data_IF_022982506754
#
_entry.id   IF_022982506754
#
_cell.length_a   1.000
_cell.length_b   1.000
_cell.length_c   1.000
_cell.angle_alpha   90.00
_cell.angle_beta   90.00
_cell.angle_gamma   90.00
#
_symmetry.space_group_name_H-M   'P 1'
#
loop_
_entity.id
_entity.type
_entity.pdbx_description
1 polymer ?
#
# COMPACT_ATOMS: atom_id res chain seq x y z
N UNK A 1 -9.29 32.67 3.60
CA UNK A 1 -9.39 30.90 3.32
C UNK A 1 -8.49 30.81 1.74
N UNK A 2 -8.10 30.07 1.49
CA UNK A 2 -7.60 29.23 0.22
C UNK A 2 -7.74 28.02 -0.08
N UNK A 3 -8.37 27.16 -1.11
CA UNK A 3 -8.87 26.49 -1.40
C UNK A 3 -7.90 25.37 -2.82
N UNK A 4 -7.46 24.77 -2.92
CA UNK A 4 -6.79 23.95 -3.67
C UNK A 4 -7.02 22.47 -3.95
N UNK A 5 -6.64 21.82 -5.49
CA UNK A 5 -6.48 20.06 -5.34
C UNK A 5 -5.72 20.64 -6.37
N UNK A 6 -4.79 18.87 -5.84
CA UNK A 6 -3.64 18.71 -6.65
C UNK A 6 -4.16 17.15 -7.03
N UNK A 7 -3.07 16.41 -7.50
CA UNK A 7 -2.86 14.60 -7.81
C UNK A 7 -1.36 14.80 -7.99
N UNK A 8 -0.77 13.61 -7.58
CA UNK A 8 0.38 12.97 -7.51
C UNK A 8 0.49 11.95 -8.54
N UNK A 9 1.42 11.92 -9.24
CA UNK A 9 2.04 10.83 -10.13
C UNK A 9 3.10 10.25 -9.78
N UNK A 10 3.37 8.84 -10.64
CA UNK A 10 4.66 8.19 -10.10
C UNK A 10 6.13 9.21 -10.59
N UNK A 11 5.88 10.01 -11.66
CA UNK A 11 6.79 10.65 -11.89
C UNK A 11 6.94 11.63 -10.86
N UNK A 12 6.27 12.25 -10.36
CA UNK A 12 6.47 13.56 -8.73
C UNK A 12 6.87 12.68 -7.76
N UNK A 13 6.62 11.20 -7.40
CA UNK A 13 7.40 10.54 -6.19
C UNK A 13 8.64 10.21 -6.63
N UNK A 14 9.10 9.83 -7.85
CA UNK A 14 10.89 9.31 -8.01
C UNK A 14 11.61 11.11 -8.26
N UNK A 15 10.59 11.79 -8.81
CA UNK A 15 11.48 13.54 -8.37
C UNK A 15 11.81 13.41 -6.79
N UNK A 16 10.64 13.50 -6.11
CA UNK A 16 10.90 13.81 -4.64
C UNK A 16 11.81 13.03 -3.91
N UNK A 17 11.84 11.36 -4.10
CA UNK A 17 13.06 10.63 -3.75
C UNK A 17 13.81 11.08 -4.59
N UNK A 18 14.71 10.93 -5.61
CA UNK A 18 15.70 12.39 -6.06
C UNK A 18 16.04 13.25 -5.02
N UNK A 19 14.57 13.94 -4.88
CA UNK A 19 15.48 15.51 -3.80
C UNK A 19 15.84 14.95 -2.34
N UNK A 20 14.77 13.66 -1.70
CA UNK A 20 14.75 13.64 -0.24
C UNK A 20 15.62 12.98 -0.28
N UNK A 21 15.99 11.53 -0.90
CA UNK A 21 16.90 10.28 -0.80
C UNK A 21 15.99 9.00 -0.36
N UNK A 22 14.69 9.67 -0.53
CA UNK A 22 13.67 8.64 0.00
C UNK A 22 13.20 7.65 -0.76
N UNK A 23 13.93 6.80 -1.03
CA UNK A 23 13.66 5.52 -2.16
C UNK A 23 12.97 4.35 -1.31
N UNK A 24 12.14 4.24 -0.25
CA UNK A 24 11.88 3.22 0.21
C UNK A 24 10.40 2.72 -0.55
N UNK A 25 10.81 1.43 -0.90
CA UNK A 25 9.75 0.74 -2.07
C UNK A 25 8.16 0.93 -1.78
N UNK A 26 7.61 1.26 -0.70
CA UNK A 26 6.24 1.53 -0.50
C UNK A 26 5.73 3.34 -1.44
N UNK A 27 6.37 3.77 -1.53
CA UNK A 27 6.65 5.11 -2.24
C UNK A 27 7.01 5.25 -3.99
N UNK A 28 8.07 4.02 -4.64
CA UNK A 28 8.69 4.06 -5.42
C UNK A 28 8.50 2.92 -6.71
N UNK A 29 7.71 1.81 -5.94
CA UNK A 29 7.86 0.25 -6.33
C UNK A 29 6.36 -0.33 -6.39
N UNK A 30 5.64 -0.12 -7.16
CA UNK A 30 4.20 -0.62 -7.31
C UNK A 30 3.90 -1.71 -7.56
N UNK A 31 4.57 -2.59 -7.65
CA UNK A 31 4.62 -3.83 -7.51
C UNK A 31 4.41 -4.79 -6.15
N UNK A 32 5.74 -3.81 -5.05
CA UNK A 32 5.64 -4.16 -3.57
C UNK A 32 4.50 -3.29 -3.33
N UNK A 33 4.41 -2.09 -3.61
CA UNK A 33 3.19 -1.20 -2.60
C UNK A 33 1.90 -1.73 -2.43
N UNK A 34 1.72 -2.47 -3.68
CA UNK A 34 0.64 -2.99 -3.83
C UNK A 34 0.01 -4.06 -2.82
N UNK A 35 1.52 -4.88 -2.43
CA UNK A 35 1.06 -5.76 -1.22
C UNK A 35 1.46 -5.50 0.11
N UNK A 36 1.60 -4.16 -0.03
CA UNK A 36 1.61 -3.82 1.68
C UNK A 36 -0.05 -3.35 2.05
N UNK A 37 0.04 -2.78 3.68
CA UNK A 37 -0.85 -2.15 4.02
C UNK A 37 -1.45 -1.24 3.60
N UNK A 38 -0.80 -0.56 2.36
CA UNK A 38 -1.22 0.63 1.82
C UNK A 38 -2.57 0.29 0.36
N UNK A 39 -2.07 -0.85 0.07
CA UNK A 39 -3.11 -1.35 -0.75
C UNK A 39 -2.25 -0.65 -2.55
N UNK A 40 -1.32 0.22 -2.36
CA UNK A 40 -0.36 0.95 -3.50
C UNK A 40 0.44 1.85 -2.96
N UNK A 41 0.67 2.46 -3.94
CA UNK A 41 2.19 3.69 -4.03
C UNK A 41 1.75 4.55 -3.55
N UNK A 42 2.36 5.12 -1.90
CA UNK A 42 1.97 6.21 -1.40
C UNK A 42 2.72 7.20 -1.69
N UNK A 43 1.79 8.17 -1.39
CA UNK A 43 2.31 9.77 -1.38
C UNK A 43 3.86 9.93 -0.72
N UNK A 44 4.72 10.15 -0.50
CA UNK A 44 5.59 11.04 0.62
C UNK A 44 5.25 12.10 1.57
N UNK A 45 4.96 11.57 2.49
CA UNK A 45 3.97 12.55 3.93
C UNK A 45 4.64 14.34 3.59
N UNK A 46 6.02 14.01 3.44
CA UNK A 46 6.89 15.77 3.45
C UNK A 46 6.13 16.33 2.30
N UNK A 47 6.37 15.79 0.69
CA UNK A 47 5.74 15.99 -0.20
C UNK A 47 4.69 16.79 -0.03
N UNK A 48 3.46 15.96 0.24
CA UNK A 48 1.98 16.70 0.92
C UNK A 48 2.34 18.16 1.79
N UNK A 49 2.99 18.07 2.61
CA UNK A 49 3.54 18.79 4.16
C UNK A 49 3.78 19.93 2.72
N UNK A 50 5.06 20.04 2.21
CA UNK A 50 5.72 21.09 1.29
C UNK A 50 4.56 21.83 0.10
N UNK A 51 3.88 21.25 -0.16
CA UNK A 51 2.96 21.22 -1.10
C UNK A 51 1.96 22.00 -0.54
N UNK A 52 1.14 21.94 0.54
CA UNK A 52 0.29 22.92 1.55
C UNK A 52 0.89 24.01 1.77
N UNK A 53 2.38 23.91 2.37
CA UNK A 53 2.95 24.89 2.93
C UNK A 53 3.49 26.17 1.84
N UNK A 54 3.89 25.73 0.40
CA UNK A 54 3.93 26.30 -0.67
C UNK A 54 2.52 27.37 -1.28
N UNK A 55 1.65 27.20 -0.48
CA UNK A 55 0.46 28.14 -1.07
C UNK A 55 0.53 29.07 -0.19
N UNK A 56 0.91 29.24 1.06
CA UNK A 56 1.09 30.25 2.25
C UNK A 56 2.09 31.77 0.98
N UNK A 57 3.01 31.45 0.59
CA UNK A 57 3.32 32.46 -1.04
C UNK A 57 2.97 32.51 -2.22
N UNK A 58 1.51 31.89 -2.11
CA UNK A 58 0.96 32.33 -3.32
C UNK A 58 0.23 33.63 -3.69
N UNK A 59 0.38 34.81 -2.65
CA UNK A 59 -0.58 35.66 -1.98
C UNK A 59 0.88 37.37 -2.13
N UNK A 60 2.08 36.82 -2.23
CA UNK A 60 3.23 37.54 -2.74
C UNK A 60 3.36 38.11 -1.23
N UNK A 61 3.78 36.96 -0.09
CA UNK A 61 4.37 37.49 1.26
C UNK A 61 5.54 37.76 1.20
N UNK A 62 6.33 38.58 2.20
CA UNK A 62 7.82 38.07 2.31
C UNK A 62 8.13 37.08 2.79
N UNK A 63 9.72 37.08 2.57
CA UNK A 63 10.16 35.74 3.52
C UNK A 63 9.62 35.55 5.08
N UNK A 64 9.17 34.51 5.37
CA UNK A 64 9.15 34.06 6.79
C UNK A 64 9.87 32.77 6.88
N UNK A 65 10.62 32.41 7.88
CA UNK A 65 10.99 31.37 8.58
C UNK A 65 9.90 30.60 9.57
N UNK A 66 9.91 29.50 10.04
CA UNK A 66 8.65 28.35 10.91
C UNK A 66 9.32 28.64 12.27
N UNK A 67 8.70 29.64 13.07
CA UNK A 67 9.25 29.16 14.50
C UNK A 67 8.25 27.92 14.76
N UNK A 68 7.55 26.76 14.89
CA UNK A 68 6.92 25.63 14.79
C UNK A 68 6.50 24.96 13.44
N UNK A 69 6.28 23.83 13.98
CA UNK A 69 5.37 23.13 12.68
C UNK A 69 5.08 22.19 13.24
N UNK A 70 3.85 21.63 13.09
CA UNK A 70 2.96 20.29 14.15
C UNK A 70 2.23 19.90 12.76
N UNK A 71 2.81 18.45 12.37
CA UNK A 71 1.42 17.66 11.44
C UNK A 71 1.78 16.08 12.18
N UNK A 72 -0.01 15.77 11.93
CA UNK A 72 -0.58 14.67 11.86
C UNK A 72 -0.77 14.33 10.92
N UNK A 73 -0.85 12.96 10.28
CA UNK A 73 -0.92 11.70 9.36
C UNK A 73 -1.82 11.00 9.84
N UNK A 74 -3.23 11.48 9.36
CA UNK A 74 -4.12 10.36 9.97
C UNK A 74 -4.50 9.65 9.01
N UNK A 75 -4.26 9.54 7.38
CA UNK A 75 -4.54 8.70 7.01
C UNK A 75 -3.50 8.51 5.56
N UNK A 76 -2.92 7.91 5.12
CA UNK A 76 -1.74 7.69 3.94
C UNK A 76 -2.40 8.59 2.68
N UNK A 77 -1.84 8.90 1.62
CA UNK A 77 -2.27 9.58 0.50
C UNK A 77 -1.88 8.65 -0.75
N UNK A 78 -2.71 7.93 -1.60
CA UNK A 78 -2.37 7.11 -2.54
C UNK A 78 -1.74 7.95 -3.78
N UNK A 79 -0.90 8.12 -4.69
CA UNK A 79 -0.43 8.08 -6.18
C UNK A 79 -2.15 8.02 -7.22
N UNK A 80 -2.37 9.13 -7.61
CA UNK A 80 -3.09 9.51 -8.06
C UNK A 80 -4.80 9.35 -7.57
N UNK A 81 -4.59 9.81 -6.11
CA UNK A 81 -5.74 10.13 -5.44
C UNK A 81 -5.77 11.98 -5.41
N UNK A 82 -6.93 12.70 -5.91
CA UNK A 82 -7.54 13.65 -5.25
C UNK A 82 -6.96 14.15 -3.99
N UNK A 83 -6.18 15.36 -3.97
CA UNK A 83 -5.67 15.80 -2.49
C UNK A 83 -6.87 17.07 -2.32
N UNK A 84 -7.69 17.52 -1.58
CA UNK A 84 -8.22 18.82 -1.50
C UNK A 84 -7.53 19.84 -0.26
N UNK A 85 -7.01 20.41 -0.39
CA UNK A 85 -5.91 21.37 0.96
C UNK A 85 -7.00 22.44 1.41
N UNK A 86 -7.35 22.72 2.45
CA UNK A 86 -8.17 23.33 2.28
C UNK A 86 -6.77 24.50 3.96
N UNK A 87 -6.47 26.05 3.30
CA UNK A 87 -5.84 26.44 4.33
C UNK A 87 -6.38 28.01 4.80
N UNK A 88 -6.11 28.10 6.16
CA UNK A 88 -6.75 28.86 6.71
C UNK A 88 -5.48 29.58 7.28
N UNK A 89 -5.33 31.27 7.56
CA UNK A 89 -4.48 32.07 8.00
C UNK A 89 -4.60 33.09 8.97
N UNK A 90 -4.45 33.11 9.93
CA UNK A 90 -4.50 34.17 10.78
C UNK A 90 -3.47 35.10 11.07
N UNK A 91 -3.11 36.52 10.26
CA UNK A 91 -2.32 36.73 10.06
C UNK A 91 -1.60 36.34 9.26
N UNK A 92 0.18 37.06 9.68
CA UNK A 92 1.20 36.47 9.16
C UNK A 92 1.58 35.79 9.70
N UNK A 93 1.26 35.51 11.04
CA UNK A 93 1.90 34.40 11.82
C UNK A 93 1.56 32.95 12.24
N UNK A 94 0.34 32.69 11.55
CA UNK A 94 -0.24 31.75 12.06
C UNK A 94 -0.64 30.94 10.59
N UNK A 95 -0.38 29.68 10.36
CA UNK A 95 -1.14 28.63 9.14
C UNK A 95 -2.07 27.68 9.88
N UNK A 96 -2.87 27.12 9.05
CA UNK A 96 -3.62 25.54 9.61
C UNK A 96 -4.04 25.62 7.93
N UNK A 97 -3.66 24.03 7.79
CA UNK A 97 -4.09 23.27 6.59
C UNK A 97 -4.45 22.22 6.77
N UNK A 98 -5.51 21.97 5.93
CA UNK A 98 -6.55 20.29 6.15
C UNK A 98 -6.31 20.13 4.64
N UNK A 99 -5.98 19.03 4.59
CA UNK A 99 -5.73 17.97 3.44
C UNK A 99 -6.86 16.32 3.70
N UNK A 100 -7.57 16.48 2.52
CA UNK A 100 -8.79 16.08 2.09
C UNK A 100 -8.85 14.80 1.04
N UNK A 101 -8.71 13.72 1.54
CA UNK A 101 -9.02 12.20 -0.04
C UNK A 101 -9.97 11.67 0.63
N UNK A 102 -11.08 11.40 -0.48
CA UNK A 102 -12.20 11.34 -1.05
C UNK A 102 -13.29 11.81 0.76
N UNK A 103 -13.47 13.28 1.18
CA UNK A 103 -13.97 13.81 1.69
C UNK A 103 -13.52 13.41 3.52
N UNK A 104 -12.53 13.35 3.36
CA UNK A 104 -12.18 12.31 4.56
C UNK A 104 -10.20 13.08 5.22
N UNK A 105 -10.07 13.64 6.82
CA UNK A 105 -9.29 14.28 6.54
C UNK A 105 -8.18 13.19 6.53
N UNK A 106 -6.88 13.35 5.84
CA UNK A 106 -5.62 12.54 5.56
C UNK A 106 -4.08 13.07 6.30
N UNK A 107 -4.38 14.36 6.32
CA UNK A 107 -3.26 15.23 7.01
C UNK A 107 -3.58 16.73 6.86
N UNK A 108 -3.24 16.61 8.71
CA UNK A 108 -3.62 17.89 9.35
C UNK A 108 -1.81 18.70 9.75
N UNK A 109 -1.61 20.36 9.31
CA UNK A 109 -0.83 21.19 9.17
C UNK A 109 -0.64 21.79 9.98
N UNK A 110 -0.26 22.71 11.18
CA UNK A 110 -0.14 23.39 12.27
C UNK A 110 1.33 24.45 11.83
N UNK A 111 1.36 25.87 11.35
CA UNK A 111 2.59 26.11 11.23
C UNK A 111 2.52 27.37 12.01
N UNK A 112 3.95 28.19 12.55
CA UNK A 112 3.86 29.27 12.82
C UNK A 112 5.29 29.59 12.65
N UNK A 113 4.89 31.34 12.34
CA UNK A 113 5.74 31.69 11.14
C UNK A 113 6.31 32.86 12.13
N UNK A 114 7.42 33.44 11.30
CA UNK A 114 8.63 34.38 12.21
C UNK A 114 8.78 35.11 10.30
N UNK A 115 7.85 36.65 10.50
CA UNK A 115 7.83 37.26 9.54
C UNK A 115 8.94 39.07 9.06
N UNK A 116 9.18 38.82 8.53
CA UNK A 116 10.42 39.89 8.88
C UNK A 116 11.46 39.91 9.75
N UNK A 117 12.71 40.43 9.12
CA UNK A 117 14.42 40.30 9.85
C UNK A 117 15.40 39.68 8.85
N UNK A 118 16.14 40.59 9.29
CA UNK A 118 17.57 40.07 8.35
C UNK A 118 18.17 38.70 8.87
N UNK A 119 17.09 37.87 9.36
CA UNK A 119 17.57 36.82 9.58
C UNK A 119 16.99 35.24 8.43
N UNK A 120 16.80 35.93 7.50
CA UNK A 120 15.72 35.03 6.68
C UNK A 120 17.41 33.82 6.23
N UNK A 121 18.19 34.40 5.92
CA UNK A 121 19.66 33.85 5.93
C UNK A 121 20.86 33.84 6.92
N UNK A 122 20.45 34.21 7.47
CA UNK A 122 21.69 33.91 9.21
C UNK A 122 21.83 32.54 9.46
N UNK A 123 22.36 31.65 8.87
CA UNK A 123 22.50 30.41 8.87
C UNK A 123 24.36 30.59 8.67
N UNK A 124 25.27 30.45 9.20
CA UNK A 124 26.72 30.15 8.80
C UNK A 124 26.61 28.66 8.57
N UNK A 125 25.67 27.57 8.79
CA UNK A 125 25.90 26.15 8.09
C UNK A 125 25.91 26.63 7.09
N UNK A 126 27.10 25.68 6.44
CA UNK A 126 26.87 25.30 5.03
C UNK A 126 26.43 24.11 4.69
N UNK A 127 25.65 23.88 3.83
CA UNK A 127 25.20 22.27 3.56
C UNK A 127 26.26 21.77 2.57
N UNK A 128 26.66 20.29 3.10
CA UNK A 128 27.00 19.34 2.31
C UNK A 128 26.66 19.30 0.79
N UNK A 129 27.36 19.49 -0.15
CA UNK A 129 27.18 19.07 -1.73
C UNK A 129 26.07 17.56 -1.59
N UNK A 130 24.95 17.52 -2.53
CA UNK A 130 24.40 16.22 -3.05
C UNK A 130 25.01 15.59 -3.37
N UNK A 131 25.09 13.76 -3.03
CA UNK A 131 25.76 13.40 -3.81
C UNK A 131 25.19 11.48 -4.03
N UNK A 132 24.61 11.47 -5.52
CA UNK A 132 23.35 10.74 -5.80
C UNK A 132 23.55 9.28 -5.40
N UNK A 133 24.82 8.71 -5.66
CA UNK A 133 25.47 7.53 -5.29
C UNK A 133 25.32 7.23 -3.85
N UNK A 134 24.61 7.76 -3.22
CA UNK A 134 24.14 7.65 -2.10
C UNK A 134 23.02 6.98 -0.85
N UNK A 135 21.98 6.62 -2.11
CA UNK A 135 21.13 6.15 -1.72
C UNK A 135 21.17 4.36 -1.45
N UNK A 136 21.32 4.59 -0.21
CA UNK A 136 21.46 2.86 0.34
C UNK A 136 20.08 2.49 0.46
N UNK A 137 19.93 0.77 -0.04
CA UNK A 137 18.31 0.45 0.46
C UNK A 137 18.18 0.99 1.94
N UNK A 138 16.81 1.30 1.71
CA UNK A 138 16.22 1.11 2.88
C UNK A 138 16.26 0.20 4.52
N UNK A 139 16.98 0.35 5.47
CA UNK A 139 17.57 -0.39 6.76
C UNK A 139 16.12 -1.69 6.34
N UNK A 140 16.05 -2.61 6.74
CA UNK A 140 14.92 -4.05 7.24
C UNK A 140 15.40 -4.15 8.87
N UNK A 141 15.26 -3.36 9.62
CA UNK A 141 15.26 -3.06 10.97
C UNK A 141 14.28 -4.21 11.87
N UNK A 142 14.57 -5.72 12.37
CA UNK A 142 13.71 -6.13 13.81
C UNK A 142 13.42 -5.19 14.53
N UNK A 143 12.71 -5.52 15.63
CA UNK A 143 12.57 -4.48 16.60
C UNK A 143 12.95 -4.17 17.58
N UNK A 144 14.01 -5.23 18.21
CA UNK A 144 15.06 -5.06 19.22
C UNK A 144 16.21 -3.87 18.65
N UNK A 145 16.54 -3.97 17.32
CA UNK A 145 17.24 -3.17 16.62
C UNK A 145 16.94 -1.56 17.02
N UNK A 146 15.49 -1.37 16.52
CA UNK A 146 15.10 -0.40 16.21
C UNK A 146 14.70 0.60 17.72
N UNK A 147 14.71 -0.16 18.88
CA UNK A 147 14.56 0.59 19.97
C UNK A 147 15.80 1.05 20.59
N UNK A 148 17.20 0.62 20.22
CA UNK A 148 18.59 1.36 20.49
C UNK A 148 19.00 1.74 19.49
N UNK A 149 18.40 2.43 18.22
CA UNK A 149 18.87 2.98 17.61
C UNK A 149 19.18 4.83 18.01
N UNK A 150 20.08 5.10 17.28
CA UNK A 150 20.31 7.08 17.48
C UNK A 150 21.38 6.85 16.04
N UNK A 151 21.52 8.26 15.71
CA UNK A 151 22.57 8.01 14.46
C UNK A 151 22.24 9.63 14.15
N UNK A 152 23.44 10.02 12.88
CA UNK A 152 22.80 11.41 12.41
C UNK A 152 22.40 11.30 11.04
N UNK A 153 21.59 11.86 10.16
CA UNK A 153 21.25 12.15 8.98
C UNK A 153 22.02 13.88 8.41
N UNK A 154 22.79 13.11 7.39
CA UNK A 154 23.26 14.88 6.91
C UNK A 154 22.04 15.33 6.17
N UNK A 155 22.37 16.76 6.29
CA UNK A 155 21.06 17.77 5.82
C UNK A 155 21.88 18.42 4.89
N UNK A 156 21.50 17.95 3.10
CA UNK A 156 21.51 18.85 1.86
C UNK A 156 20.35 18.93 1.54
N UNK A 157 20.56 19.79 0.26
CA UNK A 157 19.27 20.29 -0.47
C UNK A 157 19.97 20.91 -2.26
N UNK A 158 19.05 19.90 -2.69
CA UNK A 158 19.90 20.07 -4.38
C UNK A 158 18.79 21.06 -4.57
N UNK A 159 19.50 22.23 -4.93
CA UNK A 159 18.58 23.20 -5.07
C UNK A 159 17.92 23.62 -5.86
N UNK A 160 18.09 22.69 -7.53
CA UNK A 160 17.82 22.90 -8.30
C UNK A 160 16.82 22.05 -8.71
N UNK A 161 16.84 21.42 -7.68
CA UNK A 161 15.29 20.12 -7.76
C UNK A 161 14.34 20.72 -6.77
N UNK A 162 14.95 21.49 -5.92
CA UNK A 162 13.96 22.55 -5.07
C UNK A 162 13.27 23.20 -5.98
N UNK A 163 13.95 24.00 -6.28
CA UNK A 163 13.08 25.38 -7.56
C UNK A 163 12.05 25.22 -8.45
N UNK A 164 12.77 23.81 -8.69
CA UNK A 164 10.90 23.02 -9.83
C UNK A 164 10.42 22.42 -9.29
N UNK A 165 10.14 21.43 -7.94
CA UNK A 165 9.34 21.10 -7.39
C UNK A 165 8.22 22.05 -6.31
N UNK A 166 9.12 22.85 -5.74
CA UNK A 166 8.87 23.89 -4.72
C UNK A 166 9.39 25.36 -5.31
N UNK A 167 9.29 26.23 -6.48
CA UNK A 167 9.69 27.54 -6.64
C UNK A 167 9.53 29.03 -5.55
N UNK A 168 8.10 28.41 -4.93
CA UNK A 168 7.74 29.69 -4.13
C UNK A 168 8.61 29.46 -2.51
N UNK A 169 8.43 28.06 -2.26
CA UNK A 169 9.33 28.00 -0.58
C UNK A 169 10.76 28.18 -0.95
N UNK A 170 11.53 27.47 -2.50
CA UNK A 170 12.90 27.91 -2.33
C UNK A 170 13.04 29.47 -2.26
N UNK A 171 12.44 30.08 -2.75
CA UNK A 171 13.06 31.67 -2.66
C UNK A 171 12.22 32.70 -0.97
N UNK A 172 11.54 31.58 -0.66
CA UNK A 172 10.96 32.38 0.82
C UNK A 172 10.84 31.64 2.41
N UNK A 173 11.32 29.82 2.46
CA UNK A 173 11.84 29.93 3.26
C UNK A 173 13.19 29.35 3.61
N UNK A 174 13.76 29.02 4.45
CA UNK A 174 14.51 29.35 4.81
C UNK A 174 15.11 27.99 4.68
N UNK A 175 16.62 27.59 3.65
CA UNK A 175 17.17 26.69 3.04
C UNK A 175 17.21 25.47 4.60
N UNK A 176 18.11 25.74 4.81
CA UNK A 176 18.46 24.99 6.00
C UNK A 176 16.91 24.39 6.91
N UNK A 177 15.84 25.03 6.97
CA UNK A 177 14.63 24.40 7.60
C UNK A 177 13.92 23.28 6.29
N UNK A 178 14.07 23.89 5.13
CA UNK A 178 13.73 22.63 4.52
C UNK A 178 14.64 21.42 4.18
N UNK A 179 15.77 21.69 4.29
CA UNK A 179 17.14 20.51 3.96
C UNK A 179 16.83 19.66 5.64
N UNK A 180 16.02 19.91 6.48
CA UNK A 180 16.05 19.17 7.99
C UNK A 180 14.55 18.71 7.70
N UNK A 181 13.31 18.95 6.80
CA UNK A 181 12.02 18.49 6.06
C UNK A 181 12.78 17.08 5.60
N UNK A 182 13.13 17.31 4.75
CA UNK A 182 13.43 16.28 3.78
C UNK A 182 14.27 15.04 4.62
N UNK A 183 15.70 15.88 5.43
CA UNK A 183 16.04 14.78 6.34
C UNK A 183 15.39 13.98 7.10
N UNK A 184 14.22 13.85 7.51
CA UNK A 184 13.11 13.33 8.24
C UNK A 184 12.51 12.36 7.67
N UNK A 185 12.41 13.08 6.23
CA UNK A 185 11.72 11.59 5.45
C UNK A 185 13.49 10.61 4.98
N UNK A 186 14.27 10.89 5.12
CA UNK A 186 15.28 10.01 5.07
C UNK A 186 15.39 9.27 6.16
N UNK A 187 15.22 9.85 7.56
CA UNK A 187 15.68 8.78 8.77
C UNK A 187 13.49 8.18 8.74
N UNK A 188 12.58 8.18 8.87
CA UNK A 188 12.12 7.41 8.71
C UNK A 188 12.15 6.03 7.83
N UNK A 189 11.84 7.08 6.40
CA UNK A 189 11.64 5.92 4.84
C UNK A 189 12.81 5.22 5.01
N UNK A 190 13.70 5.48 5.44
CA UNK A 190 15.21 5.00 5.01
C UNK A 190 16.25 4.09 5.71
N UNK A 191 15.71 5.03 7.28
CA UNK A 191 17.20 4.59 8.44
C UNK A 191 16.17 3.76 9.57
N UNK A 192 15.09 4.70 10.17
CA UNK A 192 13.98 3.93 11.34
C UNK A 192 13.39 4.81 11.28
N UNK A 193 12.18 3.54 11.18
CA UNK A 193 11.84 2.49 11.12
C UNK A 193 12.48 2.20 9.83
N UNK A 194 12.82 2.68 8.35
CA UNK A 194 13.67 2.28 7.44
C UNK A 194 12.25 1.18 6.72
N UNK A 195 12.81 0.15 6.10
CA UNK A 195 12.12 -0.55 4.90
C UNK A 195 10.54 -0.35 5.10
N UNK A 196 10.38 -0.73 6.60
CA UNK A 196 8.93 -1.26 7.32
C UNK A 196 8.32 0.20 7.83
N UNK A 197 8.72 1.46 7.45
CA UNK A 197 8.64 2.61 8.12
C UNK A 197 6.98 2.64 7.11
N UNK A 198 6.05 3.83 8.27
CA UNK A 198 5.05 4.54 7.79
C UNK A 198 4.70 6.03 9.08
N UNK A 199 4.95 6.98 7.85
CA UNK A 199 5.10 8.15 8.71
C UNK A 199 3.74 8.47 9.44
N UNK A 200 4.09 9.01 10.96
CA UNK A 200 2.93 9.31 11.77
C UNK A 200 2.52 10.51 11.84
N UNK A 201 3.94 11.27 12.59
CA UNK A 201 3.42 12.64 13.02
C UNK A 201 4.77 13.28 12.64
N UNK A 202 4.73 14.29 13.15
CA UNK A 202 6.29 15.52 12.76
C UNK A 202 6.42 16.78 13.43
N UNK A 203 6.59 17.11 14.92
CA UNK A 203 6.66 18.33 15.77
C UNK A 203 8.02 19.12 16.00
N UNK A 204 8.19 20.20 15.36
CA UNK A 204 9.71 20.74 15.31
C UNK A 204 9.30 22.02 15.98
N UNK A 205 10.27 22.59 16.66
CA UNK A 205 10.18 23.77 17.17
C UNK A 205 11.49 24.65 16.82
N UNK A 206 11.89 25.93 15.92
CA UNK A 206 12.96 26.40 15.23
C UNK A 206 13.24 27.79 16.11
N UNK A 207 14.58 27.79 16.32
CA UNK A 207 14.95 28.83 17.19
C UNK A 207 15.14 30.11 16.64
N UNK A 208 15.58 30.86 16.91
CA UNK A 208 16.27 32.65 16.24
C UNK A 208 17.52 32.66 16.21
N UNK A 209 18.35 31.92 16.76
CA UNK A 209 19.95 31.55 16.88
C UNK A 209 20.17 30.39 16.34
N UNK A 210 21.08 29.97 15.88
CA UNK A 210 21.65 28.62 15.91
C UNK A 210 23.34 28.68 16.00
N UNK A 211 23.37 28.05 16.85
CA UNK A 211 25.09 27.87 17.32
C UNK A 211 25.94 26.63 17.22
N UNK A 212 24.71 26.21 16.44
CA UNK A 212 25.37 24.71 15.73
C UNK A 212 25.59 24.90 14.12
N UNK A 213 27.19 24.83 13.89
CA UNK A 213 27.62 24.33 13.01
C UNK A 213 27.89 23.30 11.67
N UNK A 214 26.83 22.26 12.49
CA UNK A 214 27.15 21.01 11.82
C UNK A 214 25.75 20.61 10.88
N UNK A 215 26.19 20.58 10.16
CA UNK A 215 24.67 20.30 8.93
C UNK A 215 24.16 18.89 9.45
N UNK A 216 23.39 18.14 10.46
CA UNK A 216 23.40 17.35 10.75
C UNK A 216 21.97 17.27 11.58
N UNK A 217 21.02 15.92 10.96
CA UNK A 217 19.94 15.98 11.88
C UNK A 217 20.37 14.37 12.93
N UNK A 218 20.78 14.97 14.10
CA UNK A 218 21.13 14.17 15.08
C UNK A 218 19.27 13.41 15.63
N UNK A 219 19.52 12.14 15.80
CA UNK A 219 18.24 11.13 16.49
C UNK A 219 18.42 10.31 17.83
N UNK A 220 17.76 10.12 18.12
CA UNK A 220 17.06 8.83 19.51
C UNK A 220 15.92 8.45 19.36
N UNK A 221 16.12 7.39 19.41
CA UNK A 221 14.46 6.36 19.57
C UNK A 221 14.44 6.61 21.62
N UNK A 222 13.42 6.82 21.46
CA UNK A 222 13.02 7.36 22.83
C UNK A 222 11.87 6.73 23.63
N UNK A 223 11.15 6.01 22.60
CA UNK A 223 9.62 5.03 23.06
C UNK A 223 9.42 4.45 21.68
N UNK A 224 8.77 3.39 22.16
CA UNK A 224 8.70 2.18 21.31
C UNK A 224 7.35 1.53 21.91
N UNK A 225 6.34 1.20 21.17
CA UNK A 225 5.30 -0.09 21.45
C UNK A 225 5.29 -0.97 20.54
N UNK A 226 5.30 -2.08 20.77
CA UNK A 226 5.48 -3.36 20.21
C UNK A 226 3.96 -3.80 19.40
N UNK A 227 2.78 -3.40 20.43
CA UNK A 227 1.25 -3.71 20.28
C UNK A 227 0.85 -2.59 19.72
N UNK A 228 1.05 -1.54 19.64
CA UNK A 228 0.77 -0.67 18.29
C UNK A 228 1.71 0.18 17.35
N UNK A 229 2.91 -0.89 17.24
CA UNK A 229 4.00 -0.98 16.18
C UNK A 229 4.44 0.60 16.20
N UNK A 230 4.66 1.29 17.56
CA UNK A 230 4.83 2.65 17.51
C UNK A 230 6.59 2.92 17.68
N UNK A 231 6.90 3.81 16.83
CA UNK A 231 8.38 4.40 16.84
C UNK A 231 8.35 5.70 17.43
N UNK A 232 8.95 6.38 18.94
CA UNK A 232 9.01 8.06 18.51
C UNK A 232 10.20 8.45 18.45
N UNK A 233 10.62 9.14 18.19
CA UNK A 233 12.39 9.50 18.03
C UNK A 233 12.55 11.02 18.24
N UNK A 234 13.51 11.20 19.41
CA UNK A 234 13.71 12.69 19.10
C UNK A 234 14.73 13.28 18.19
N UNK A 235 14.32 14.41 17.31
CA UNK A 235 15.41 14.81 16.46
C UNK A 235 15.73 16.15 16.57
N UNK A 236 17.32 16.76 16.59
CA UNK A 236 17.90 17.64 16.90
C UNK A 236 19.05 17.94 15.68
N UNK A 237 18.86 19.33 15.42
CA UNK A 237 20.00 19.90 14.53
C UNK A 237 20.42 21.21 13.94
N UNK A 238 20.71 22.23 13.54
CA UNK A 238 21.02 23.65 13.81
C UNK A 238 19.85 24.26 13.57
N UNK A 239 19.72 25.02 14.95
CA UNK A 239 18.07 25.51 15.46
C UNK A 239 17.20 25.25 15.41
N UNK A 240 16.91 23.59 15.38
CA UNK A 240 15.74 22.94 15.48
C UNK A 240 15.80 22.13 16.61
N UNK A 241 14.61 21.88 16.94
CA UNK A 241 14.10 20.03 18.07
C UNK A 241 12.89 19.64 17.70
N UNK A 242 12.69 18.77 18.08
CA UNK A 242 11.19 18.16 18.18
C UNK A 242 10.82 16.02 18.15
N UNK A 243 10.22 16.32 17.52
CA UNK A 243 10.15 14.41 17.46
C UNK A 243 9.54 14.26 16.25
N UNK A 244 9.47 12.90 16.14
CA UNK A 244 9.12 12.33 14.87
C UNK A 244 8.35 11.22 15.38
N UNK A 245 7.36 11.04 14.94
CA UNK A 245 6.73 9.47 15.39
C UNK A 245 5.99 8.57 14.25
N UNK A 246 6.86 7.64 13.90
CA UNK A 246 6.64 6.56 12.98
C UNK A 246 5.85 5.37 13.56
N UNK A 247 5.59 4.23 12.69
CA UNK A 247 5.12 2.87 12.89
C UNK A 247 5.61 2.26 11.67
N UNK A 248 6.34 0.70 12.48
CA UNK A 248 6.72 -0.07 11.69
C UNK A 248 5.49 -0.85 11.33
N UNK A 249 5.03 -1.29 9.68
CA UNK A 249 4.14 -1.89 9.26
C UNK A 249 4.35 -3.17 9.15
N UNK A 250 3.88 -4.05 9.28
CA UNK A 250 3.96 -5.26 9.07
C UNK A 250 5.18 -6.07 7.34
N UNK A 251 5.72 -6.71 7.58
CA UNK A 251 5.98 -7.44 6.30
C UNK A 251 4.82 -7.97 5.69
N UNK A 252 5.49 -8.11 4.46
CA UNK A 252 4.89 -9.08 3.28
C UNK A 252 4.22 -10.21 4.12
N UNK A 253 2.89 -10.75 3.36
CA UNK A 253 2.43 -12.36 4.75
C UNK A 253 3.12 -13.27 3.28
N UNK A 254 3.81 -14.51 3.79
CA UNK A 254 3.97 -15.28 3.07
C UNK A 254 3.19 -16.73 3.63
N UNK A 255 2.82 -17.64 2.10
CA UNK A 255 2.02 -18.48 2.27
C UNK A 255 2.67 -19.74 2.74
N UNK A 256 1.81 -20.81 3.28
CA UNK A 256 2.43 -22.04 3.22
C UNK A 256 3.14 -22.70 2.06
N UNK A 257 4.73 -22.83 2.78
CA UNK A 257 5.87 -23.53 1.69
C UNK A 257 5.27 -24.92 0.97
N UNK A 258 5.86 -25.15 0.19
CA UNK A 258 5.08 -26.51 -0.59
C UNK A 258 5.60 -27.50 -0.06
N UNK A 259 6.35 -27.57 0.75
CA UNK A 259 6.69 -28.97 1.79
C UNK A 259 5.61 -29.19 2.88
N UNK A 260 4.78 -27.88 2.99
CA UNK A 260 4.25 -27.88 3.96
C UNK A 260 2.62 -28.48 4.00
N UNK A 261 2.26 -28.05 2.36
CA UNK A 261 1.22 -28.48 1.51
C UNK A 261 1.56 -30.19 1.14
N UNK A 262 2.38 -30.82 1.24
CA UNK A 262 2.48 -31.68 0.69
C UNK A 262 2.20 -32.72 1.59
N UNK A 263 2.74 -32.67 3.11
CA UNK A 263 2.86 -33.38 4.26
C UNK A 263 0.98 -33.63 4.79
N UNK A 264 0.11 -32.39 4.20
CA UNK A 264 -0.98 -32.46 3.97
C UNK A 264 -2.15 -33.04 3.30
N UNK A 265 -1.59 -32.73 1.85
CA UNK A 265 -2.56 -33.07 1.27
C UNK A 265 -2.50 -34.47 0.42
N UNK A 266 -3.24 -35.53 0.68
CA UNK A 266 -2.95 -36.91 -0.15
C UNK A 266 -2.97 -36.25 -1.78
N UNK A 267 -1.85 -37.56 -2.00
CA UNK A 267 -1.64 -37.13 -3.65
C UNK A 267 -2.95 -37.26 -3.94
N UNK A 268 -2.99 -37.57 -5.39
CA UNK A 268 -4.08 -37.60 -6.57
C UNK A 268 -5.73 -37.17 -6.06
N UNK A 269 -5.67 -36.76 -4.80
CA UNK A 269 -7.27 -36.30 -4.28
C UNK A 269 -7.75 -35.52 -5.14
N UNK A 270 -7.48 -34.70 -5.84
CA UNK A 270 -7.79 -33.96 -7.22
C UNK A 270 -7.23 -34.04 -8.67
N UNK A 271 -6.89 -35.72 -8.55
CA UNK A 271 -6.87 -36.02 -9.95
C UNK A 271 -7.69 -35.80 -11.34
N UNK A 272 -7.23 -35.57 -12.42
CA UNK A 272 -8.18 -35.05 -13.51
C UNK A 272 -9.43 -33.75 -13.40
N UNK A 273 -8.83 -32.98 -12.42
CA UNK A 273 -9.10 -31.44 -12.14
C UNK A 273 -8.12 -31.07 -13.38
N UNK A 274 -8.98 -29.62 -13.80
CA UNK A 274 -8.24 -29.09 -14.75
C UNK A 274 -8.75 -27.43 -13.99
N UNK A 275 -7.88 -27.36 -13.43
CA UNK A 275 -8.07 -25.88 -12.58
C UNK A 275 -7.53 -24.66 -12.56
N UNK A 276 -8.55 -23.59 -13.29
CA UNK A 276 -7.86 -22.32 -13.05
C UNK A 276 -7.85 -21.20 -12.12
N UNK A 277 -7.12 -20.81 -11.31
CA UNK A 277 -7.04 -20.30 -10.50
C UNK A 277 -7.01 -18.64 -10.59
N UNK A 278 -8.01 -17.78 -10.40
CA UNK A 278 -8.40 -16.41 -11.32
C UNK A 278 -7.67 -15.38 -9.67
N UNK A 279 -6.64 -15.22 -10.15
CA UNK A 279 -5.79 -14.11 -8.75
C UNK A 279 -4.80 -15.31 -8.13
N UNK A 280 -4.08 -15.79 -8.49
CA UNK A 280 -3.23 -17.54 -7.92
C UNK A 280 -1.79 -17.23 -7.89
N UNK A 281 -1.71 -15.82 -7.97
CA UNK A 281 0.27 -15.36 -7.46
C UNK A 281 0.51 -15.13 -6.21
N UNK A 282 -0.32 -14.77 -5.35
CA UNK A 282 -0.38 -14.65 -4.32
C UNK A 282 -1.46 -14.96 -3.22
N UNK A 283 -1.12 -15.21 -1.67
CA UNK A 283 -2.36 -15.24 -0.94
C UNK A 283 -3.36 -16.30 -1.07
N UNK A 284 -4.15 -16.20 -0.38
CA UNK A 284 -5.39 -17.38 -0.93
C UNK A 284 -5.43 -18.27 -2.34
N UNK A 285 -5.48 -17.47 -3.35
CA UNK A 285 -5.09 -17.85 -4.43
C UNK A 285 -4.03 -18.72 -4.90
N UNK A 286 -2.54 -18.35 -3.94
CA UNK A 286 -1.45 -19.06 -4.25
C UNK A 286 -1.39 -20.30 -3.62
N UNK A 287 -2.29 -19.92 -2.44
CA UNK A 287 -2.24 -21.75 -1.24
C UNK A 287 -3.41 -22.53 -2.28
N UNK A 288 -4.17 -21.98 -2.50
CA UNK A 288 -5.38 -22.56 -3.31
C UNK A 288 -4.57 -23.71 -4.70
N UNK A 289 -3.68 -22.77 -5.21
CA UNK A 289 -2.97 -23.62 -6.49
C UNK A 289 -1.78 -24.71 -5.72
N UNK A 290 -1.48 -24.25 -4.84
CA UNK A 290 -0.66 -25.15 -4.07
C UNK A 290 -1.40 -26.26 -3.98
N UNK A 291 -2.13 -26.39 -3.03
CA UNK A 291 -3.14 -27.53 -2.88
C UNK A 291 -3.51 -28.23 -3.97
N UNK A 292 -3.88 -27.51 -5.15
CA UNK A 292 -4.25 -28.03 -6.29
C UNK A 292 -3.13 -29.26 -6.94
N UNK A 293 -2.49 -28.64 -6.98
CA UNK A 293 -1.05 -29.20 -7.69
C UNK A 293 -0.19 -30.11 -6.85
N UNK A 294 -0.53 -30.07 -5.21
CA UNK A 294 -0.19 -31.17 -4.28
C UNK A 294 -1.49 -32.25 -4.82
N UNK A 295 -2.11 -32.34 -4.94
CA UNK A 295 -3.16 -33.06 -5.15
C UNK A 295 -3.44 -33.70 -6.74
N UNK A 296 -2.46 -33.72 -7.17
CA UNK A 296 -2.65 -33.85 -8.25
C UNK A 296 -3.25 -33.51 -10.01
N UNK A 297 -3.97 -31.82 -9.58
CA UNK A 297 -4.55 -31.31 -10.60
C UNK A 297 -3.68 -30.94 -11.49
N UNK A 298 -4.20 -30.42 -12.79
CA UNK A 298 -3.35 -29.49 -14.15
C UNK A 298 -4.08 -27.89 -13.28
N UNK A 299 -3.06 -27.04 -13.08
CA UNK A 299 -3.51 -26.17 -12.58
C UNK A 299 -3.01 -25.08 -13.56
N UNK A 300 -3.80 -24.02 -14.17
CA UNK A 300 -3.24 -22.71 -14.74
C UNK A 300 -3.81 -21.49 -13.40
N UNK A 301 -2.78 -20.78 -13.01
CA UNK A 301 -2.55 -19.64 -12.38
C UNK A 301 -2.89 -18.40 -13.49
N UNK A 302 -3.51 -17.37 -12.77
CA UNK A 302 -3.49 -16.06 -13.48
C UNK A 302 -3.06 -14.92 -12.73
N UNK A 303 -2.23 -14.10 -12.99
CA UNK A 303 -2.33 -12.39 -12.46
C UNK A 303 -2.53 -11.30 -13.01
N UNK A 304 -3.03 -10.18 -12.62
CA UNK A 304 -3.07 -9.11 -13.16
C UNK A 304 -1.93 -8.36 -13.11
N UNK A 305 -1.12 -7.97 -11.86
CA UNK A 305 0.02 -7.22 -11.79
C UNK A 305 1.26 -8.25 -11.66
N UNK A 306 2.33 -8.32 -11.22
CA UNK A 306 3.18 -9.04 -10.54
C UNK A 306 3.11 -10.43 -11.44
N UNK A 307 4.01 -10.34 -12.75
CA UNK A 307 4.34 -11.57 -13.44
C UNK A 307 5.37 -12.16 -12.78
N UNK A 308 6.79 -11.88 -11.67
CA UNK A 308 7.70 -12.12 -10.98
C UNK A 308 7.45 -13.14 -10.30
N UNK A 309 6.24 -12.86 -9.39
CA UNK A 309 5.07 -13.58 -8.31
C UNK A 309 5.07 -14.75 -9.22
N UNK A 310 4.08 -14.30 -9.99
CA UNK A 310 3.31 -15.79 -10.53
C UNK A 310 4.26 -16.83 -11.63
N UNK A 311 5.86 -16.14 -12.21
CA UNK A 311 6.42 -17.64 -12.55
C UNK A 311 7.06 -17.84 -11.79
N UNK A 312 7.25 -17.13 -10.73
CA UNK A 312 8.23 -17.83 -8.71
C UNK A 312 6.93 -19.08 -8.62
N UNK A 313 6.16 -18.91 -8.88
CA UNK A 313 5.09 -19.97 -8.33
C UNK A 313 4.90 -21.06 -9.32
N UNK A 314 4.60 -21.08 -10.58
CA UNK A 314 4.65 -21.77 -11.21
C UNK A 314 6.09 -22.53 -11.54
N UNK A 315 7.08 -22.01 -11.01
CA UNK A 315 8.60 -22.88 -11.37
C UNK A 315 8.41 -23.50 -9.44
N UNK A 316 7.93 -23.14 -8.28
CA UNK A 316 8.08 -23.67 -7.71
C UNK A 316 6.99 -25.40 -7.49
N UNK A 317 5.25 -24.87 -8.47
CA UNK A 317 4.99 -26.13 -8.84
C UNK A 317 5.05 -27.04 -9.38
N UNK A 318 6.60 -26.99 -10.46
CA UNK A 318 6.84 -27.38 -11.42
C UNK A 318 7.39 -28.39 -10.93
N UNK A 319 6.98 -29.82 -10.75
CA UNK A 319 7.57 -30.78 -10.53
C UNK A 319 7.14 -32.07 -11.39
N UNK A 320 7.89 -33.33 -11.67
CA UNK A 320 7.03 -34.19 -12.46
C UNK A 320 6.05 -35.00 -12.45
N UNK A 321 5.50 -34.89 -13.75
CA UNK A 321 3.59 -35.53 -13.46
C UNK A 321 2.84 -33.93 -13.19
N UNK A 322 3.23 -32.74 -13.18
CA UNK A 322 2.05 -31.68 -12.60
C UNK A 322 1.95 -31.11 -13.79
N UNK A 323 0.90 -30.52 -14.93
CA UNK A 323 0.94 -29.43 -15.52
C UNK A 323 0.35 -28.46 -14.69
N UNK A 324 1.45 -27.41 -15.05
CA UNK A 324 1.45 -25.71 -14.63
C UNK A 324 1.73 -24.91 -15.07
N UNK A 325 0.82 -24.01 -15.15
CA UNK A 325 1.13 -22.75 -16.14
C UNK A 325 0.55 -21.20 -15.74
N UNK A 326 1.29 -19.90 -16.57
CA UNK A 326 0.64 -19.01 -16.00
C UNK A 326 0.06 -17.86 -16.81
N UNK A 327 -0.98 -16.77 -16.64
CA UNK A 327 -1.01 -16.27 -18.16
C UNK A 327 -1.40 -14.85 -17.02
N UNK A 328 -0.92 -13.49 -17.55
CA UNK A 328 -2.28 -12.12 -17.33
C UNK A 328 -3.23 -12.42 -17.74
N UNK A 329 -3.99 -12.17 -16.90
CA UNK A 329 -5.63 -11.65 -16.61
C UNK A 329 -6.20 -10.43 -15.83
N UNK A 330 -6.63 -9.79 -16.53
CA UNK A 330 -7.49 -8.36 -16.29
C UNK A 330 -8.77 -8.87 -16.36
N UNK A 331 -9.94 -9.38 -15.08
CA UNK A 331 -10.83 -9.88 -15.50
C UNK A 331 -11.89 -8.66 -15.75
N UNK A 332 -11.83 -7.26 -15.99
CA UNK A 332 -12.20 -6.36 -16.16
C UNK A 332 -12.17 -5.94 -17.43
N UNK A 333 -10.98 -6.43 -18.22
CA UNK A 333 -11.16 -6.49 -19.28
C UNK A 333 -11.88 -7.88 -20.43
N UNK A 334 -12.15 -7.58 -20.74
CA UNK A 334 -13.03 -9.01 -22.00
C UNK A 334 -12.17 -9.44 -22.51
N UNK A 335 -11.76 -9.02 -23.16
CA UNK A 335 -10.72 -9.48 -24.30
C UNK A 335 -9.13 -9.99 -23.18
N UNK A 336 -8.60 -9.51 -22.84
CA UNK A 336 -8.11 -9.93 -21.42
C UNK A 336 -7.94 -11.60 -21.27
N UNK A 337 -9.26 -11.36 -20.82
CA UNK A 337 -10.07 -12.92 -19.87
C UNK A 337 -9.71 -13.65 -21.31
N UNK A 338 -10.75 -13.42 -22.20
CA UNK A 338 -10.58 -14.04 -23.80
C UNK A 338 -9.73 -14.73 -23.93
N UNK A 339 -8.36 -14.24 -24.47
CA UNK A 339 -6.70 -14.20 -24.26
C UNK A 339 -6.08 -14.99 -23.72
N UNK A 340 -6.80 -14.85 -22.36
CA UNK A 340 -6.06 -15.86 -20.88
C UNK A 340 -6.77 -17.25 -21.16
N UNK A 341 -7.67 -17.28 -21.36
CA UNK A 341 -8.41 -18.68 -21.79
C UNK A 341 -7.81 -19.41 -22.66
N UNK A 342 -7.91 -18.53 -24.11
CA UNK A 342 -7.54 -19.10 -25.66
C UNK A 342 -6.08 -19.85 -25.30
N UNK A 343 -5.16 -19.47 -24.68
CA UNK A 343 -3.85 -19.50 -24.16
C UNK A 343 -3.17 -20.65 -23.62
N UNK A 344 -4.81 -21.35 -22.85
CA UNK A 344 -4.74 -22.82 -21.88
C UNK A 344 -4.67 -23.90 -23.23
N UNK A 345 -3.59 -24.98 -22.76
CA UNK A 345 -3.66 -26.13 -23.44
C UNK A 345 -4.78 -26.89 -23.37
N UNK A 346 -5.70 -26.66 -22.06
CA UNK A 346 -6.98 -27.54 -21.97
C UNK A 346 -7.89 -26.56 -21.74
N UNK A 347 -9.45 -27.16 -21.64
CA UNK A 347 -9.89 -25.96 -21.18
C UNK A 347 -10.60 -27.03 -19.15
N UNK A 348 -10.55 -25.38 -18.57
CA UNK A 348 -10.56 -25.83 -17.38
C UNK A 348 -12.38 -26.47 -17.11
N UNK A 349 -12.11 -27.36 -16.26
CA UNK A 349 -13.47 -27.78 -15.49
C UNK A 349 -13.46 -27.06 -13.96
N UNK A 350 -12.82 -26.89 -13.94
CA UNK A 350 -13.08 -26.13 -11.90
C UNK A 350 -12.23 -24.53 -12.37
N UNK A 351 -13.27 -23.72 -11.85
CA UNK A 351 -12.57 -22.23 -11.71
C UNK A 351 -12.57 -21.71 -10.03
N UNK A 352 -11.38 -21.47 -9.49
CA UNK A 352 -11.20 -20.46 -8.54
C UNK A 352 -11.38 -19.33 -8.57
N UNK A 353 -12.01 -18.38 -8.34
CA UNK A 353 -12.25 -17.21 -8.42
C UNK A 353 -11.56 -15.98 -7.29
N UNK A 354 -9.79 -16.01 -7.59
CA UNK A 354 -9.54 -15.28 -6.07
C UNK A 354 -9.43 -13.64 -6.59
N UNK A 355 -9.89 -13.42 -7.52
CA UNK A 355 -9.63 -11.97 -8.00
C UNK A 355 -10.56 -10.76 -6.77
N UNK A 356 -9.52 -9.81 -6.41
CA UNK A 356 -10.12 -8.99 -5.74
C UNK A 356 -8.78 -7.84 -5.46
N UNK A 357 -9.85 -6.68 -5.92
CA UNK A 357 -8.92 -5.48 -5.68
C UNK A 357 -8.45 -5.09 -4.28
N UNK A 358 -7.82 -4.00 -3.99
CA UNK A 358 -7.44 -3.94 -2.38
C UNK A 358 -8.86 -3.96 -1.36
N UNK A 359 -8.45 -4.70 -0.81
CA UNK A 359 -9.83 -4.39 0.68
C UNK A 359 -9.78 -3.28 1.51
N UNK A 360 -10.15 -1.89 1.12
CA UNK A 360 -10.17 -0.60 1.97
C UNK A 360 -11.35 -0.95 3.06
N UNK A 361 -11.19 -0.48 4.07
CA UNK A 361 -12.11 -0.14 5.22
C UNK A 361 -12.72 1.20 4.80
N UNK A 362 -13.75 1.40 5.00
CA UNK A 362 -14.50 2.90 4.70
C UNK A 362 -15.20 3.39 5.94
N UNK A 363 -15.20 4.61 6.53
CA UNK A 363 -15.96 5.13 7.50
C UNK A 363 -17.45 5.91 7.13
N UNK A 364 -18.47 6.04 7.42
CA UNK A 364 -19.22 6.97 7.52
C UNK A 364 -20.68 6.12 6.83
N UNK A 365 -21.47 6.87 6.18
CA UNK A 365 -22.21 6.47 4.94
C UNK A 365 -21.85 5.46 3.83
N UNK A 366 -22.52 4.70 3.44
CA UNK A 366 -21.95 3.90 1.94
C UNK A 366 -21.48 5.04 0.93
N UNK A 367 -20.52 4.05 0.36
CA UNK A 367 -19.54 4.61 -0.91
C UNK A 367 -20.35 3.90 -2.06
N UNK A 368 -20.78 4.84 -2.66
CA UNK A 368 -21.39 4.39 -4.02
C UNK A 368 -20.20 3.68 -5.21
N UNK A 369 -19.08 4.94 -5.00
CA UNK A 369 -17.92 4.28 -5.82
C UNK A 369 -17.18 3.13 -5.92
N UNK A 370 -17.29 3.20 -4.09
CA UNK A 370 -16.15 1.67 -3.64
C UNK A 370 -16.88 0.55 -3.91
N UNK A 371 -18.35 0.58 -3.65
CA UNK A 371 -18.89 -0.66 -3.81
C UNK A 371 -19.16 -0.83 -5.58
N UNK A 372 -19.04 0.04 -6.20
CA UNK A 372 -18.76 -0.19 -7.68
C UNK A 372 -17.55 -0.69 -8.22
N UNK A 373 -16.75 -0.55 -7.73
CA UNK A 373 -15.06 -0.83 -7.69
C UNK A 373 -14.95 -2.62 -7.19
N UNK A 374 -15.62 -2.76 -6.06
CA UNK A 374 -15.68 -4.21 -5.17
C UNK A 374 -16.60 -4.94 -6.53
N UNK A 375 -17.71 -4.52 -6.96
CA UNK A 375 -18.60 -5.09 -8.07
C UNK A 375 -18.25 -5.10 -8.96
N UNK A 376 -17.75 -4.22 -9.92
CA UNK A 376 -17.13 -4.82 -10.62
C UNK A 376 -16.21 -6.27 -10.74
N UNK A 377 -15.61 -5.88 -9.82
CA UNK A 377 -14.20 -7.24 -10.02
C UNK A 377 -15.13 -8.46 -9.61
N UNK A 378 -16.16 -8.41 -8.42
CA UNK A 378 -16.68 -9.64 -7.76
C UNK A 378 -17.99 -9.95 -8.77
N UNK A 379 -18.25 -9.48 -9.25
CA UNK A 379 -19.49 -9.69 -10.11
C UNK A 379 -18.94 -9.72 -11.43
N UNK A 380 -18.70 -8.51 -11.92
CA UNK A 380 -18.93 -8.28 -13.20
C UNK A 380 -17.68 -9.06 -13.97
N UNK A 381 -16.28 -9.24 -13.34
CA UNK A 381 -15.37 -9.93 -13.45
C UNK A 381 -15.71 -11.44 -13.75
N UNK A 382 -16.32 -12.12 -12.65
CA UNK A 382 -16.83 -13.17 -12.06
C UNK A 382 -17.67 -13.80 -13.81
N UNK A 383 -18.48 -13.01 -14.29
CA UNK A 383 -19.51 -12.95 -15.54
C UNK A 383 -18.30 -13.30 -16.50
N UNK A 384 -17.34 -12.22 -16.55
CA UNK A 384 -16.53 -12.26 -18.20
C UNK A 384 -15.96 -13.36 -18.20
N UNK A 385 -15.60 -14.16 -16.73
CA UNK A 385 -14.24 -15.54 -16.53
C UNK A 385 -15.17 -16.86 -17.31
N UNK A 386 -16.76 -16.86 -16.61
CA UNK A 386 -17.94 -17.45 -17.07
C UNK A 386 -17.80 -17.31 -18.27
N UNK A 387 -18.70 -16.46 -19.24
CA UNK A 387 -18.77 -16.42 -20.38
C UNK A 387 -17.61 -16.77 -21.29
N UNK A 388 -16.32 -16.07 -20.79
CA UNK A 388 -14.91 -16.63 -21.64
C UNK A 388 -15.14 -18.14 -21.72
N UNK A 389 -14.97 -18.99 -20.63
CA UNK A 389 -14.82 -20.09 -21.14
C UNK A 389 -15.77 -21.03 -21.17
N UNK A 390 -17.20 -20.30 -21.19
CA UNK A 390 -18.54 -20.91 -22.15
C UNK A 390 -18.49 -20.91 -23.43
N UNK A 391 -17.89 -19.65 -23.81
CA UNK A 391 -17.38 -19.43 -25.09
C UNK A 391 -16.44 -20.24 -26.11
N UNK A 392 -15.50 -21.15 -24.79
CA UNK A 392 -14.72 -22.38 -25.76
C UNK A 392 -15.50 -23.80 -25.55
N UNK A 393 -16.17 -24.21 -24.20
CA UNK A 393 -16.91 -25.35 -24.05
C UNK A 393 -17.98 -25.21 -23.54
N UNK A 394 -18.63 -26.09 -23.50
CA UNK A 394 -19.99 -26.79 -22.80
C UNK A 394 -19.97 -27.74 -21.46
N UNK A 395 -18.47 -28.29 -21.39
CA UNK A 395 -18.44 -29.33 -20.68
C UNK A 395 -19.02 -28.69 -19.01
N UNK A 396 -18.81 -29.55 -18.15
CA UNK A 396 -19.51 -29.84 -16.82
C UNK A 396 -18.46 -28.57 -16.45
N UNK A 397 -18.79 -27.49 -15.89
CA UNK A 397 -17.95 -26.96 -14.76
C UNK A 397 -17.97 -26.35 -13.35
N UNK A 398 -17.11 -26.86 -12.46
CA UNK A 398 -17.29 -26.41 -11.40
C UNK A 398 -16.99 -24.91 -10.98
N UNK A 399 -17.38 -23.76 -10.25
CA UNK A 399 -17.50 -22.51 -9.81
C UNK A 399 -17.03 -22.94 -8.49
N UNK A 400 -15.73 -22.31 -8.21
CA UNK A 400 -15.41 -21.82 -6.47
C UNK A 400 -15.24 -20.61 -6.11
N UNK A 401 -16.40 -19.84 -5.94
CA UNK A 401 -16.03 -18.72 -5.22
C UNK A 401 -15.78 -18.31 -3.71
N UNK A 402 -14.66 -17.64 -3.05
CA UNK A 402 -14.35 -17.78 -2.21
C UNK A 402 -15.17 -16.23 -1.55
N UNK A 403 -16.32 -16.22 -0.75
CA UNK A 403 -17.28 -15.27 -0.03
C UNK A 403 -16.46 -15.00 1.09
N UNK A 404 -17.35 -14.37 2.15
CA UNK A 404 -16.58 -13.86 3.46
C UNK A 404 -18.03 -13.98 4.64
N UNK A 405 -17.27 -14.40 5.75
CA UNK A 405 -18.26 -14.20 7.44
C UNK A 405 -18.64 -13.29 7.13
N UNK A 406 -18.23 -11.89 6.67
CA UNK A 406 -18.95 -10.80 6.97
C UNK A 406 -20.18 -10.08 6.35
N UNK A 407 -20.62 -11.05 5.62
CA UNK A 407 -22.07 -11.06 5.46
C UNK A 407 -23.07 -11.60 6.59
N UNK A 408 -22.67 -12.34 6.92
CA UNK A 408 -23.40 -13.03 8.41
C UNK A 408 -22.82 -11.90 9.67
N UNK A 409 -21.65 -12.12 9.76
CA UNK A 409 -20.85 -10.62 10.71
C UNK A 409 -20.54 -9.65 10.81
N UNK A 410 -21.47 -8.22 10.71
CA UNK A 410 -21.41 -7.51 9.61
C UNK A 410 -20.27 -6.53 10.24
N UNK A 411 -19.39 -6.32 9.52
CA UNK A 411 -18.28 -4.82 10.18
C UNK A 411 -18.58 -3.98 9.30
N UNK A 412 -18.69 -2.61 10.40
CA UNK A 412 -19.70 -1.75 9.75
C UNK A 412 -18.66 -0.61 8.66
N UNK A 413 -16.63 -1.24 8.56
CA UNK A 413 -16.31 -0.68 8.00
C UNK A 413 -15.90 -1.17 6.57
N UNK A 414 -16.56 -2.37 6.66
CA UNK A 414 -16.36 -3.49 5.60
C UNK A 414 -17.79 -3.33 4.85
N UNK A 415 -18.71 -2.81 4.90
CA UNK A 415 -20.12 -2.69 4.19
C UNK A 415 -20.38 -2.93 2.87
N UNK A 416 -19.50 -2.02 1.94
CA UNK A 416 -19.25 -2.05 0.59
C UNK A 416 -18.65 -3.47 -0.34
N UNK A 417 -17.82 -4.11 0.70
CA UNK A 417 -17.33 -5.25 0.21
C UNK A 417 -18.13 -6.31 0.75
N UNK A 418 -18.91 -6.17 1.68
CA UNK A 418 -19.47 -7.56 1.72
C UNK A 418 -20.99 -7.55 1.46
N UNK A 419 -21.60 -6.33 0.78
CA UNK A 419 -22.58 -6.55 0.05
C UNK A 419 -22.02 -6.66 -1.31
N UNK A 420 -21.11 -6.37 -2.22
CA UNK A 420 -20.57 -6.53 -3.02
C UNK A 420 -20.03 -8.20 -2.99
N UNK A 421 -19.44 -9.01 -2.17
CA UNK A 421 -19.12 -9.89 -2.09
C UNK A 421 -20.81 -11.12 -1.94
N UNK A 422 -21.88 -10.40 -1.22
CA UNK A 422 -23.11 -10.91 -1.04
C UNK A 422 -23.67 -10.97 -2.54
N UNK A 423 -23.73 -9.99 -3.42
CA UNK A 423 -24.13 -10.02 -5.06
C UNK A 423 -23.18 -10.94 -5.81
N UNK A 424 -21.77 -11.33 -4.95
CA UNK A 424 -20.96 -12.29 -5.89
C UNK A 424 -21.90 -13.55 -5.59
N UNK A 425 -22.30 -14.42 -4.20
CA UNK A 425 -22.96 -15.26 -3.93
C UNK A 425 -24.44 -15.56 -4.93
N UNK A 426 -24.84 -14.48 -5.11
CA UNK A 426 -26.46 -14.30 -5.64
C UNK A 426 -26.16 -14.71 -7.35
N UNK A 427 -24.77 -13.97 -8.05
CA UNK A 427 -24.57 -14.38 -9.25
C UNK A 427 -24.13 -15.85 -9.43
N UNK A 428 -22.97 -16.45 -8.24
CA UNK A 428 -23.41 -17.96 -8.48
C UNK A 428 -24.20 -18.68 -8.82
N UNK A 429 -25.13 -18.39 -7.68
CA UNK A 429 -26.54 -19.08 -7.61
C UNK A 429 -27.35 -19.28 -8.73
N UNK A 430 -27.25 -17.75 -9.63
CA UNK A 430 -28.06 -17.81 -10.56
C UNK A 430 -27.34 -18.67 -11.71
N UNK A 431 -26.22 -18.36 -11.65
CA UNK A 431 -25.33 -19.39 -12.83
C UNK A 431 -25.93 -20.62 -12.93
N UNK A 432 -25.46 -21.25 -11.57
CA UNK A 432 -25.81 -22.48 -11.35
C UNK A 432 -26.95 -23.48 -11.49
N UNK A 433 -28.12 -22.27 -11.35
CA UNK A 433 -29.58 -23.10 -12.09
C UNK A 433 -29.73 -22.40 -13.23
N UNK A 434 -28.69 -21.35 -13.89
CA UNK A 434 -29.33 -21.35 -15.64
C UNK A 434 -28.72 -21.72 -16.25
N UNK A 435 -27.24 -21.97 -16.27
CA UNK A 435 -26.51 -22.60 -16.89
C UNK A 435 -25.93 -24.13 -16.67
N UNK A 436 -26.56 -25.33 -18.04
CA UNK A 436 -26.41 -26.34 -17.74
C UNK A 436 -24.92 -27.24 -17.79
N UNK A 437 -24.94 -28.20 -16.65
CA UNK A 437 -23.62 -28.69 -16.22
C UNK A 437 -22.31 -27.91 -14.95
N UNK A 438 -23.11 -26.59 -14.87
CA UNK A 438 -22.50 -25.22 -14.12
C UNK A 438 -22.39 -25.56 -12.90
N UNK A 439 -22.02 -26.30 -11.69
CA UNK A 439 -22.38 -25.70 -10.40
C UNK A 439 -21.33 -25.29 -9.75
N UNK A 440 -21.49 -24.66 -8.53
CA UNK A 440 -21.09 -23.22 -7.84
C UNK A 440 -21.20 -23.61 -6.55
N UNK A 441 -19.80 -23.44 -5.94
CA UNK A 441 -19.51 -23.54 -4.17
C UNK A 441 -19.37 -22.32 -3.60
N UNK A 442 -19.45 -21.92 -2.82
CA UNK A 442 -19.59 -20.51 -2.37
C UNK A 442 -19.27 -20.39 -0.97
N UNK A 443 -17.74 -21.18 -0.28
CA UNK A 443 -17.14 -20.98 1.32
C UNK A 443 -17.15 -19.41 1.50
N UNK A 444 -17.83 -19.19 2.77
CA UNK A 444 -17.56 -17.83 3.40
C UNK A 444 -16.59 -18.36 4.46
N UNK A 445 -15.60 -17.29 3.89
CA UNK A 445 -13.80 -17.68 4.71
C UNK A 445 -13.90 -16.44 5.89
N UNK A 446 -13.21 -17.14 7.10
CA UNK A 446 -12.86 -16.25 8.09
C UNK A 446 -11.59 -15.13 7.29
N UNK A 447 -11.83 -14.06 7.91
CA UNK A 447 -9.86 -13.30 8.06
C UNK A 447 -9.32 -14.54 7.94
N UNK A 448 -8.19 -14.03 6.90
CA UNK A 448 -7.03 -15.05 7.01
C UNK A 448 -5.83 -14.11 6.67
N UNK A 449 -4.98 -14.76 7.30
CA UNK A 449 -3.34 -14.37 6.90
C UNK A 449 -3.34 -14.16 5.41
N UNK A 450 -3.05 -12.65 5.07
CA UNK A 450 -2.74 -12.50 3.86
C UNK A 450 -2.11 -10.63 3.39
N UNK A 451 -1.75 -10.30 2.47
CA UNK A 451 -1.45 -8.86 2.76
C UNK A 451 -2.81 -8.11 2.14
N UNK A 452 -3.69 -8.60 2.25
CA UNK A 452 -4.90 -7.85 2.76
C UNK A 452 -5.62 -7.87 3.48
N UNK A 453 -5.25 -8.40 4.41
CA UNK A 453 -5.63 -8.50 6.10
C UNK A 453 -4.59 -8.08 7.13
N UNK A 454 -3.11 -7.64 6.56
CA UNK A 454 -2.25 -7.24 7.14
C UNK A 454 -2.60 -5.98 7.99
N UNK A 455 -1.86 -5.34 9.24
CA UNK A 455 -2.15 -4.29 9.56
C UNK A 455 -1.37 -3.74 10.54
N UNK A 456 -1.53 -2.74 11.51
CA UNK A 456 -0.44 -2.22 12.65
C UNK A 456 -1.10 -2.85 13.42
N UNK A 457 -2.24 -3.44 13.95
CA UNK A 457 -2.82 -4.39 15.18
C UNK A 457 -3.01 -5.70 15.11
N UNK A 458 -2.31 -6.74 15.55
CA UNK A 458 -2.11 -7.64 15.48
C UNK A 458 -3.41 -8.47 15.72
N UNK A 459 -4.10 -9.13 14.16
CA UNK A 459 -5.05 -10.08 14.92
C UNK A 459 -5.20 -11.34 15.00
N UNK A 460 -5.32 -12.37 15.81
CA UNK A 460 -5.23 -13.79 16.12
C UNK A 460 -6.00 -14.50 14.33
N UNK A 461 -5.87 -14.82 13.44
CA UNK A 461 -6.13 -15.29 12.78
C UNK A 461 -6.11 -17.52 12.27
N UNK A 462 -7.13 -17.73 12.21
CA UNK A 462 -7.02 -19.26 11.93
C UNK A 462 -5.39 -19.48 10.95
N UNK A 463 -5.19 -20.73 10.85
CA UNK A 463 -4.41 -21.23 9.89
C UNK A 463 -4.59 -21.34 8.72
N UNK A 464 -4.35 -20.73 7.39
CA UNK A 464 -4.67 -20.75 6.33
C UNK A 464 -4.60 -22.30 5.53
N UNK A 465 -4.09 -23.26 5.77
CA UNK A 465 -3.86 -24.31 4.82
C UNK A 465 -5.15 -25.20 5.31
N UNK A 466 -5.58 -25.21 6.90
CA UNK A 466 -6.24 -25.76 7.59
C UNK A 466 -7.69 -25.27 6.89
N UNK A 467 -7.73 -24.06 7.04
CA UNK A 467 -8.80 -23.27 6.49
C UNK A 467 -9.17 -24.03 4.79
N UNK A 468 -8.38 -23.80 3.96
CA UNK A 468 -8.77 -23.80 2.48
C UNK A 468 -8.73 -24.89 2.13
N UNK A 469 -8.25 -26.17 2.92
CA UNK A 469 -8.65 -27.95 2.69
C UNK A 469 -9.84 -27.69 2.74
N UNK A 470 -10.35 -27.60 4.23
CA UNK A 470 -11.40 -27.98 4.86
C UNK A 470 -12.55 -27.09 3.61
N UNK A 471 -12.21 -26.47 3.28
CA UNK A 471 -13.78 -25.20 2.20
C UNK A 471 -13.09 -26.20 0.44
N UNK A 472 -11.81 -27.06 -0.02
CA UNK A 472 -11.97 -27.04 -0.89
C UNK A 472 -11.92 -28.64 -1.33
N UNK A 473 -12.66 -29.02 0.07
CA UNK A 473 -12.89 -30.90 0.00
C UNK A 473 -13.81 -31.47 -0.78
N UNK A 474 -15.05 -30.20 -1.19
CA UNK A 474 -15.88 -30.20 -2.09
C UNK A 474 -15.76 -30.35 -3.30
N UNK A 475 -14.34 -29.94 -3.87
CA UNK A 475 -13.49 -30.24 -5.03
C UNK A 475 -13.01 -31.90 -5.18
N UNK A 476 -13.01 -32.67 -3.91
CA UNK A 476 -12.19 -33.94 -3.97
C UNK A 476 -12.52 -34.94 -4.78
N UNK A 477 -12.31 -35.95 -5.79
CA UNK A 477 -12.56 -36.83 -6.35
C UNK A 477 -14.04 -37.99 -5.07
#
# INVERSE_FOLDING_TARGET
>A
MSTISCQYSMEDQKAFSSLSGDWNPIHVDPVIARRLISGGVLVHGIHVVLTALEQRFSFALSPASLSSLRIVFHRPVRVGARVVCDSRFQGSTHSEHLLYVDGMLSVKIKARWRVGGDTFENSKVQLPEFQEDQFESPQSLEWGEIETMRGGVPLYLPLDSVRTLFPKLSGHLPLLQMAFLLATTRLVGMICPGLHSVYGKLQLDFSETCEQDIPILSYKVTETDVRFRHVEMEVNGPGVAGRVIAYRRPEIVVQPSLSQVRDQVSPECFDGLRALVIGGSRGLGETAAKILACGGASVWITYCQGQVDAEKLVKELGTEGVDVDCCVCDVLNVISVQDAIKKMRWVPNVLLYFASPFIQTHQGSFSHLLYEEFSRVYVGGLANTVEAIRGVSQESLIIWYPSTVFIDQPQPMLLEYSTAKAAGEALCFQLGNTLDGVRCYVPRLPRLPTDQTAGLVDAVMPDVLEVMMAAMDVLKK
#
